data_IF_830864526584
#
_entry.id   IF_830864526584
#
_cell.length_a   1.000
_cell.length_b   1.000
_cell.length_c   1.000
_cell.angle_alpha   90.00
_cell.angle_beta   90.00
_cell.angle_gamma   90.00
#
_symmetry.space_group_name_H-M   'P 1'
#
loop_
_entity.id
_entity.type
_entity.pdbx_description
1 polymer ?
#
# COMPACT_ATOMS: atom_id res chain seq x y z
N UNK A 1 16.09 1.03 0.50
CA UNK A 1 15.37 -0.53 1.11
C UNK A 1 13.87 -0.46 0.10
N UNK A 2 13.59 -1.49 -0.20
CA UNK A 2 12.66 -1.56 -1.49
C UNK A 2 11.69 -2.62 -0.52
N UNK A 3 10.91 -2.69 -0.14
CA UNK A 3 9.63 -3.40 0.72
C UNK A 3 8.36 -3.82 0.10
N UNK A 4 8.46 -4.70 -0.57
CA UNK A 4 7.12 -5.72 -1.62
C UNK A 4 7.31 -7.25 -1.43
N UNK A 5 6.18 -7.88 -1.92
CA UNK A 5 5.58 -8.76 -1.53
C UNK A 5 6.39 -9.91 -2.82
N UNK A 6 6.81 -11.14 -2.07
CA UNK A 6 7.93 -11.67 -2.95
C UNK A 6 7.36 -12.67 -4.32
N UNK A 7 6.21 -12.47 -4.26
CA UNK A 7 5.49 -13.44 -5.73
C UNK A 7 5.79 -11.97 -6.70
N UNK A 8 5.95 -12.77 -8.22
CA UNK A 8 6.18 -11.50 -9.23
C UNK A 8 4.98 -11.37 -10.10
N UNK A 9 4.28 -11.87 -9.79
CA UNK A 9 2.70 -12.07 -10.51
C UNK A 9 1.52 -11.78 -9.15
N UNK A 10 1.05 -11.09 -9.20
CA UNK A 10 0.11 -10.98 -7.77
C UNK A 10 -0.35 -9.25 -7.89
N UNK A 11 -1.69 -9.35 -7.50
CA UNK A 11 -2.42 -7.80 -7.43
C UNK A 11 -2.47 -6.94 -6.95
N UNK A 12 -1.67 -7.28 -5.74
CA UNK A 12 -0.41 -6.46 -4.87
C UNK A 12 0.14 -5.07 -5.79
N UNK A 13 1.14 -5.91 -7.24
CA UNK A 13 1.62 -4.95 -7.80
C UNK A 13 0.97 -3.95 -8.73
N UNK A 14 1.30 -2.74 -8.70
CA UNK A 14 0.84 -1.30 -9.11
C UNK A 14 1.44 -1.52 -11.02
N UNK A 15 0.97 -2.50 -11.35
CA UNK A 15 1.44 -2.85 -13.11
C UNK A 15 -0.09 -3.37 -13.64
N UNK A 16 -0.20 -2.95 -15.02
CA UNK A 16 -1.31 -3.52 -15.19
C UNK A 16 -1.34 -5.13 -15.71
N UNK A 17 -0.43 -5.84 -15.79
CA UNK A 17 -0.22 -7.23 -15.56
C UNK A 17 -0.08 -7.61 -14.38
N UNK A 18 0.17 -7.13 -13.38
CA UNK A 18 0.62 -7.41 -12.03
C UNK A 18 1.82 -7.92 -11.76
N UNK A 19 2.83 -7.44 -12.66
CA UNK A 19 4.27 -7.84 -12.62
C UNK A 19 5.20 -7.11 -12.02
N UNK A 20 5.86 -7.71 -11.26
CA UNK A 20 6.62 -7.00 -9.69
C UNK A 20 8.12 -6.40 -11.21
N UNK A 21 8.41 -6.83 -11.88
CA UNK A 21 9.37 -6.04 -12.67
C UNK A 21 9.62 -4.83 -13.17
N UNK A 22 8.67 -4.36 -14.03
CA UNK A 22 8.79 -3.14 -14.18
C UNK A 22 8.30 -2.55 -13.39
N UNK A 23 7.68 -2.62 -12.14
CA UNK A 23 7.38 -1.75 -11.14
C UNK A 23 9.51 -1.72 -10.36
N UNK A 24 9.98 -2.36 -10.10
CA UNK A 24 11.63 -2.65 -9.15
C UNK A 24 11.95 -1.70 -10.68
N UNK A 25 11.96 -2.26 -11.82
CA UNK A 25 13.19 -1.48 -13.00
C UNK A 25 12.85 -0.10 -13.86
N UNK A 26 11.59 0.23 -13.19
CA UNK A 26 11.07 2.03 -13.11
C UNK A 26 11.69 2.46 -12.18
N UNK A 27 11.62 1.97 -10.99
CA UNK A 27 11.88 2.82 -9.82
C UNK A 27 12.67 4.24 -10.10
N UNK A 28 12.67 5.25 -9.95
CA UNK A 28 12.62 6.49 -9.98
C UNK A 28 13.68 6.58 -8.63
N UNK A 29 14.98 6.35 -8.26
CA UNK A 29 15.67 6.22 -7.35
C UNK A 29 15.94 8.49 -6.59
N UNK A 30 16.11 9.25 -7.69
CA UNK A 30 16.37 10.66 -6.90
C UNK A 30 15.09 10.60 -6.50
N UNK A 31 13.23 10.57 -6.63
CA UNK A 31 12.56 10.78 -6.50
C UNK A 31 12.30 9.96 -4.87
N UNK A 32 12.83 8.81 -4.63
CA UNK A 32 13.11 8.01 -3.91
C UNK A 32 14.06 9.08 -2.59
N UNK A 33 15.05 9.61 -3.06
CA UNK A 33 16.11 10.05 -2.33
C UNK A 33 15.74 11.51 -2.01
N UNK A 34 15.12 11.95 -3.20
CA UNK A 34 14.51 13.39 -2.34
C UNK A 34 13.24 13.48 -1.49
N UNK A 35 12.44 12.61 -1.87
CA UNK A 35 10.97 12.19 -0.51
C UNK A 35 11.43 11.59 0.67
N UNK A 36 11.90 10.90 0.67
CA UNK A 36 12.46 9.78 1.94
C UNK A 36 11.99 8.48 1.42
N UNK A 37 10.62 8.97 1.51
CA UNK A 37 10.04 7.53 1.00
C UNK A 37 9.08 7.88 0.08
N UNK A 38 8.69 6.17 -0.82
CA UNK A 38 7.85 6.71 -1.99
C UNK A 38 6.79 5.08 -2.33
N UNK A 39 5.76 5.49 -2.20
CA UNK A 39 4.75 3.69 -2.13
C UNK A 39 5.02 3.11 -3.71
N UNK A 40 5.06 2.03 -4.08
CA UNK A 40 5.00 1.24 -5.57
C UNK A 40 4.03 1.15 -6.01
N UNK A 41 2.53 1.34 -5.15
CA UNK A 41 1.33 1.95 -5.77
C UNK A 41 0.79 3.09 -5.64
N UNK A 42 0.31 3.92 -7.36
CA UNK A 42 -0.05 5.12 -7.59
C UNK A 42 -1.60 5.11 -7.46
N UNK A 43 -1.95 3.99 -7.59
CA UNK A 43 -3.25 3.67 -7.94
C UNK A 43 -4.21 3.94 -6.61
N UNK A 44 -5.04 4.59 -6.29
CA UNK A 44 -6.14 4.96 -4.87
C UNK A 44 -6.66 3.41 -4.35
N UNK A 45 -6.86 2.94 -5.09
CA UNK A 45 -7.70 1.69 -5.25
C UNK A 45 -6.54 0.42 -5.04
N UNK A 46 -6.78 -0.28 -3.62
CA UNK A 46 -8.21 0.09 -2.45
C UNK A 46 -6.74 0.66 -1.72
N UNK A 47 -7.28 1.85 -0.46
CA UNK A 47 -6.73 2.36 0.69
C UNK A 47 -6.81 3.64 0.80
N UNK A 48 -7.08 4.50 -0.36
CA UNK A 48 -7.04 6.21 0.08
C UNK A 48 -8.71 6.74 -0.85
N UNK A 49 -9.09 7.34 -0.07
CA UNK A 49 -7.89 8.55 0.82
C UNK A 49 -8.35 8.40 2.29
N UNK A 50 -9.13 7.08 2.18
CA UNK A 50 -9.77 7.00 3.96
C UNK A 50 -10.44 5.88 4.26
N UNK A 51 -9.26 4.88 4.21
CA UNK A 51 -9.42 3.21 4.59
C UNK A 51 -10.10 3.15 6.17
N UNK A 52 -9.45 3.94 6.84
CA UNK A 52 -9.67 4.11 8.40
C UNK A 52 -9.96 4.84 8.90
N UNK A 53 -10.91 4.46 10.07
CA UNK A 53 -11.19 6.13 11.01
C UNK A 53 -11.07 5.50 12.14
N UNK A 54 -9.82 5.19 12.76
CA UNK A 54 -9.17 4.65 14.22
C UNK A 54 -10.17 4.71 14.93
N UNK A 55 -10.53 6.43 15.61
CA UNK A 55 -11.32 7.39 15.99
C UNK A 55 -12.89 7.03 16.34
N UNK A 56 -13.37 6.55 15.23
CA UNK A 56 -14.50 6.28 15.01
C UNK A 56 -15.12 5.68 13.99
N UNK A 57 -14.57 3.91 14.50
CA UNK A 57 -14.83 2.79 13.39
C UNK A 57 -15.80 2.60 13.19
N UNK A 58 -16.13 2.48 11.71
CA UNK A 58 -17.45 2.08 10.79
C UNK A 58 -18.16 0.76 10.89
N UNK A 59 -18.59 -0.06 11.35
CA UNK A 59 -19.38 -1.50 11.26
C UNK A 59 -19.47 -1.46 9.94
N UNK A 60 -19.46 -1.11 8.55
CA UNK A 60 -19.33 -1.15 7.37
C UNK A 60 -18.77 -2.08 6.41
N UNK A 61 -18.70 -3.13 5.79
CA UNK A 61 -17.91 -3.61 4.91
C UNK A 61 -17.25 -5.03 4.91
N UNK A 62 -16.28 -5.96 4.90
CA UNK A 62 -16.00 -6.68 4.95
C UNK A 62 -15.39 -6.92 6.62
N UNK A 63 -15.74 -8.27 6.87
CA UNK A 63 -14.96 -8.64 8.20
C UNK A 63 -13.67 -7.79 8.73
N UNK A 64 -12.94 -8.36 7.91
CA UNK A 64 -11.01 -7.87 7.96
C UNK A 64 -11.10 -6.36 8.21
N UNK A 65 -11.46 -5.56 7.82
CA UNK A 65 -11.84 -4.65 7.29
C UNK A 65 -12.35 -3.77 8.64
N UNK A 66 -13.51 -4.11 9.08
CA UNK A 66 -14.16 -4.13 10.64
C UNK A 66 -13.09 -4.23 11.83
N UNK A 67 -12.56 -5.37 11.69
CA UNK A 67 -11.36 -5.87 12.89
C UNK A 67 -10.59 -5.16 13.10
N UNK A 68 -9.96 -4.90 11.60
CA UNK A 68 -8.68 -4.09 12.06
C UNK A 68 -9.09 -2.62 12.40
N UNK A 69 -9.70 -1.79 11.73
CA UNK A 69 -10.38 -0.73 12.20
C UNK A 69 -10.76 -0.35 13.78
N UNK A 70 -11.51 -1.59 14.09
CA UNK A 70 -11.67 -1.45 15.66
C UNK A 70 -10.66 -1.91 16.56
N UNK A 71 -9.47 -2.59 15.83
CA UNK A 71 -8.46 -2.87 16.33
C UNK A 71 -7.42 -1.81 16.75
N UNK A 72 -7.61 -1.13 15.34
CA UNK A 72 -6.23 -0.04 14.93
C UNK A 72 -5.14 0.96 16.09
N UNK A 73 -6.58 1.44 16.52
CA UNK A 73 -5.88 2.53 17.84
C UNK A 73 -5.06 1.89 18.96
N UNK A 74 -5.60 1.11 19.61
CA UNK A 74 -5.19 0.39 20.67
C UNK A 74 -3.58 -0.21 19.66
N UNK A 75 -3.84 -0.84 18.94
CA UNK A 75 -2.33 -1.13 18.39
C UNK A 75 -1.37 0.22 18.25
N UNK A 76 -2.01 1.37 17.68
CA UNK A 76 -1.28 2.35 17.07
C UNK A 76 -0.37 3.21 18.33
N UNK A 77 -1.12 2.96 19.75
CA UNK A 77 -0.98 3.56 20.45
C UNK A 77 0.25 3.20 21.37
N UNK A 78 0.16 1.27 21.19
CA UNK A 78 0.90 0.56 22.00
C UNK A 78 2.25 0.30 21.01
N UNK A 79 2.54 0.54 19.56
CA UNK A 79 3.70 0.40 18.97
C UNK A 79 3.90 2.03 18.70
N UNK A 80 3.42 3.03 18.78
CA UNK A 80 3.85 4.98 18.84
C UNK A 80 3.29 5.07 20.13
N UNK A 81 3.26 5.05 21.40
CA UNK A 81 2.82 5.99 22.68
C UNK A 81 2.83 7.14 22.68
N UNK A 82 3.67 7.66 21.87
CA UNK A 82 4.13 9.58 21.85
C UNK A 82 3.67 9.77 20.58
N UNK A 83 2.57 9.25 19.94
CA UNK A 83 2.25 9.83 19.06
C UNK A 83 0.55 9.69 18.80
N UNK A 84 -0.57 10.80 18.59
CA UNK A 84 -1.43 11.13 18.94
C UNK A 84 -2.00 10.35 17.43
N UNK A 85 -3.04 9.28 17.89
CA UNK A 85 -3.98 8.64 17.25
C UNK A 85 -4.34 9.58 15.72
N UNK A 86 -4.45 9.20 14.59
CA UNK A 86 -4.93 9.82 13.39
C UNK A 86 -6.71 9.47 13.53
N UNK A 87 -7.30 10.24 13.38
CA UNK A 87 -8.50 10.59 13.45
C UNK A 87 -8.94 9.59 11.73
N UNK A 88 -8.23 9.87 10.62
CA UNK A 88 -8.36 9.20 9.47
C UNK A 88 -6.94 8.70 9.10
N UNK A 89 -7.23 7.79 8.21
CA UNK A 89 -5.96 6.59 7.98
C UNK A 89 -5.92 6.12 6.67
N UNK A 90 -5.45 6.80 5.56
CA UNK A 90 -5.53 6.48 4.08
C UNK A 90 -3.74 6.21 3.18
N UNK A 91 -3.88 5.22 2.46
CA UNK A 91 -2.54 5.08 2.07
C UNK A 91 -2.64 4.39 0.45
N UNK A 92 -1.83 4.21 -0.47
CA UNK A 92 -2.70 2.80 -1.24
C UNK A 92 -1.72 1.45 -0.39
N UNK A 93 -3.07 0.30 -0.88
CA UNK A 93 -2.82 -0.53 0.28
C UNK A 93 -1.64 -1.44 -0.59
N UNK A 94 -1.06 -2.60 0.61
CA UNK A 94 -0.02 -3.75 -0.09
C UNK A 94 1.49 -3.67 0.73
N UNK A 95 1.55 -2.41 1.64
CA UNK A 95 2.57 -2.40 2.01
C UNK A 95 4.16 -2.40 1.27
N UNK A 96 3.77 -2.10 0.10
CA UNK A 96 4.75 -1.77 -0.98
C UNK A 96 5.05 -0.51 -1.21
N UNK A 97 6.76 -0.19 -1.21
CA UNK A 97 7.62 0.99 -0.72
C UNK A 97 8.68 0.54 -0.92
N UNK A 98 9.26 1.67 -1.39
CA UNK A 98 11.09 2.21 -1.12
C UNK A 98 10.97 3.21 -0.46
N UNK A 99 12.42 2.98 0.76
CA UNK A 99 12.55 4.56 1.70
C UNK A 99 14.12 4.25 1.78
N UNK A 100 14.18 5.75 2.18
CA UNK A 100 15.66 5.83 2.06
C UNK A 100 16.44 5.04 3.73
N UNK A 101 17.49 5.10 3.87
CA UNK A 101 18.43 4.80 5.16
C UNK A 101 17.79 5.88 6.15
N UNK A 102 18.15 7.33 5.47
CA UNK A 102 18.14 8.29 6.38
C UNK A 102 16.40 8.43 7.10
N UNK A 103 15.33 8.13 6.26
CA UNK A 103 14.06 7.94 6.49
C UNK A 103 14.13 6.87 7.68
N UNK A 104 14.49 6.06 7.45
CA UNK A 104 14.33 4.77 8.40
C UNK A 104 15.04 5.54 9.44
N UNK A 105 16.11 6.20 9.56
CA UNK A 105 16.58 6.40 10.52
C UNK A 105 16.62 7.32 11.70
N UNK A 106 15.53 8.51 10.91
CA UNK A 106 14.32 9.15 12.14
C UNK A 106 13.54 8.66 12.42
N UNK A 107 13.41 7.19 12.81
CA UNK A 107 12.37 6.88 14.22
C UNK A 107 13.87 5.53 14.51
N UNK A 108 13.68 5.59 16.48
CA UNK A 108 14.72 4.98 16.96
C UNK A 108 14.73 3.78 16.71
N UNK A 109 15.82 2.96 17.00
CA UNK A 109 15.70 1.37 16.85
C UNK A 109 14.79 0.84 18.20
N UNK A 110 14.65 1.73 19.12
CA UNK A 110 13.61 1.00 20.54
C UNK A 110 12.36 1.12 19.76
N UNK A 111 11.98 1.94 18.76
CA UNK A 111 10.45 1.83 18.19
C UNK A 111 10.39 1.16 17.90
N UNK A 112 11.03 0.60 16.68
CA UNK A 112 11.20 -0.51 15.74
C UNK A 112 11.02 -1.56 16.97
N UNK A 113 11.89 -2.01 17.61
CA UNK A 113 11.69 -3.13 18.92
C UNK A 113 10.25 -3.14 19.28
N UNK A 114 9.93 -2.05 19.65
CA UNK A 114 8.30 -1.86 20.20
C UNK A 114 7.47 -2.36 18.58
N UNK A 115 7.54 -1.86 17.99
CA UNK A 115 6.67 -2.28 16.66
C UNK A 115 6.73 -3.89 16.82
N UNK A 116 7.96 -4.54 16.32
CA UNK A 116 8.29 -5.79 16.11
C UNK A 116 7.43 -6.92 17.36
N UNK A 117 7.81 -6.78 18.95
CA UNK A 117 7.02 -6.64 19.36
C UNK A 117 5.99 -6.83 19.37
N UNK A 118 4.77 -5.97 19.40
CA UNK A 118 3.56 -6.06 18.92
C UNK A 118 3.63 -7.13 18.43
N UNK A 119 4.24 -7.28 16.86
CA UNK A 119 3.31 -8.07 16.32
C UNK A 119 3.98 -8.98 16.20
N UNK A 120 4.63 -9.65 17.16
CA UNK A 120 4.91 -11.21 17.66
C UNK A 120 4.35 -11.29 19.30
N UNK A 121 3.87 -10.06 19.51
CA UNK A 121 3.12 -10.92 20.95
C UNK A 121 1.37 -10.82 20.88
N UNK A 122 0.77 -10.12 19.57
CA UNK A 122 -0.41 -9.94 19.42
C UNK A 122 -1.49 -10.82 19.77
N UNK A 123 -1.90 -11.07 20.20
CA UNK A 123 -3.37 -11.87 19.97
C UNK A 123 -4.59 -11.71 18.65
N UNK A 124 -4.20 -10.58 17.96
CA UNK A 124 -5.09 -10.55 16.71
C UNK A 124 -4.91 -11.39 15.43
N UNK A 125 -5.63 -12.01 15.10
CA UNK A 125 -5.43 -13.38 13.53
C UNK A 125 -4.16 -12.36 12.54
N UNK A 126 -3.40 -13.08 11.87
CA UNK A 126 -2.53 -12.55 11.04
C UNK A 126 -3.10 -11.58 10.16
N UNK A 127 -4.29 -12.08 9.70
CA UNK A 127 -5.18 -10.90 8.37
C UNK A 127 -5.45 -9.80 9.24
N UNK A 128 -5.65 -9.06 9.99
CA UNK A 128 -5.96 -8.32 10.99
C UNK A 128 -4.67 -7.54 11.35
N UNK A 129 -3.63 -8.30 12.10
CA UNK A 129 -2.35 -7.64 12.31
C UNK A 129 -1.50 -6.91 11.52
N UNK A 130 -1.58 -7.94 10.29
CA UNK A 130 -0.91 -7.67 9.26
C UNK A 130 -1.58 -6.44 8.23
N UNK A 131 -2.80 -6.25 8.28
CA UNK A 131 -3.13 -4.99 7.57
C UNK A 131 -3.55 -3.81 8.57
N UNK A 132 -3.18 -4.45 9.94
CA UNK A 132 -2.75 -2.72 11.33
C UNK A 132 -1.20 -2.42 10.43
N UNK A 133 -0.40 -3.43 10.49
CA UNK A 133 0.74 -2.78 9.90
C UNK A 133 0.58 -1.71 8.49
N UNK A 134 0.11 -2.48 7.94
CA UNK A 134 0.06 -1.95 6.21
C UNK A 134 -1.01 -0.98 5.96
N UNK A 135 -1.29 -0.53 6.90
CA UNK A 135 -2.02 0.89 7.09
C UNK A 135 -0.90 2.05 8.10
N UNK A 136 0.00 1.38 8.59
CA UNK A 136 0.98 1.97 9.55
C UNK A 136 2.59 2.42 8.69
N UNK A 137 3.06 1.74 8.26
CA UNK A 137 4.45 1.91 7.32
C UNK A 137 4.53 3.15 6.80
N UNK A 138 3.44 3.96 6.30
CA UNK A 138 3.89 5.38 5.58
C UNK A 138 3.87 6.20 7.04
N UNK A 139 3.17 5.79 8.42
CA UNK A 139 3.10 6.57 9.18
C UNK A 139 4.62 6.28 9.77
N UNK A 140 4.71 5.68 10.30
CA UNK A 140 6.35 4.67 10.35
C UNK A 140 7.51 5.30 10.32
N UNK A 141 7.15 5.95 8.69
CA UNK A 141 8.20 6.57 7.59
C UNK A 141 8.00 8.00 7.85
N UNK A 142 6.77 8.55 9.07
CA UNK A 142 6.99 9.51 9.22
C UNK A 142 6.33 10.56 8.47
N UNK A 143 5.46 9.82 7.20
CA UNK A 143 4.55 10.27 6.56
C UNK A 143 3.51 11.07 6.86
N UNK A 144 2.46 11.45 6.40
CA UNK A 144 1.24 11.82 6.78
C UNK A 144 0.21 10.88 7.06
N UNK A 145 -0.72 10.95 7.93
CA UNK A 145 -1.58 9.44 8.25
C UNK A 145 -2.26 9.69 6.89
N UNK A 146 -2.83 10.50 6.01
CA UNK A 146 -3.47 10.66 4.95
C UNK A 146 -2.14 10.65 3.64
N UNK A 147 -2.21 9.67 3.50
CA UNK A 147 -0.55 9.64 1.93
C UNK A 147 -1.07 9.19 1.34
N UNK A 148 -1.92 9.92 0.30
CA UNK A 148 -2.41 9.33 -1.13
C UNK A 148 -2.08 10.83 -2.43
N UNK A 149 -0.76 10.66 -2.72
CA UNK A 149 -0.65 11.58 -3.55
C UNK A 149 -1.82 11.03 -5.24
N UNK A 150 -1.68 12.31 -6.02
CA UNK A 150 -2.35 12.23 -7.16
C UNK A 150 -2.03 11.15 -8.15
N UNK A 151 -2.49 10.07 -8.36
CA UNK A 151 -2.20 9.47 -9.53
C UNK A 151 -1.16 9.58 -10.32
N UNK A 152 -1.55 10.59 -11.44
CA UNK A 152 -0.54 10.86 -12.49
C UNK A 152 0.60 11.35 -12.07
N UNK A 153 0.70 11.98 -10.54
CA UNK A 153 1.86 12.60 -10.04
C UNK A 153 3.30 11.67 -9.86
N UNK A 154 2.41 10.40 -9.06
CA UNK A 154 2.80 9.54 -8.85
C UNK A 154 4.00 8.86 -9.32
N UNK A 155 3.00 8.22 -10.60
CA UNK A 155 3.41 6.87 -11.35
C UNK A 155 4.67 8.14 -12.77
N UNK A 156 4.67 9.97 -12.38
CA UNK A 156 5.51 10.29 -13.08
C UNK A 156 6.81 10.57 -12.57
N UNK A 157 6.39 10.73 -10.90
CA UNK A 157 7.79 10.83 -9.96
C UNK A 157 8.82 9.30 -10.17
N UNK A 158 7.16 8.75 -9.36
CA UNK A 158 7.93 7.22 -8.73
C UNK A 158 8.36 6.34 -9.73
N UNK A 159 8.00 6.26 -11.13
CA UNK A 159 7.97 5.60 -12.32
C UNK A 159 8.37 5.96 -14.01
N UNK A 160 8.59 7.38 -13.81
CA UNK A 160 8.52 7.90 -15.05
C UNK A 160 7.84 8.18 -15.81
N UNK A 161 6.70 7.28 -15.47
CA UNK A 161 5.60 7.22 -16.17
C UNK A 161 4.52 8.51 -16.50
N UNK A 162 5.33 9.80 -16.91
CA UNK A 162 4.59 10.99 -17.24
C UNK A 162 3.75 11.29 -17.97
N UNK A 163 3.71 10.72 -19.02
CA UNK A 163 2.43 10.95 -20.45
C UNK A 163 1.19 9.74 -20.61
N UNK A 164 0.87 9.28 -19.05
CA UNK A 164 -0.23 8.84 -18.97
C UNK A 164 -1.50 9.82 -19.36
N UNK A 165 -2.54 8.89 -19.61
CA UNK A 165 -3.94 9.69 -19.28
C UNK A 165 -4.57 9.47 -18.06
N UNK A 166 -4.58 10.27 -17.02
CA UNK A 166 -5.44 9.93 -15.50
C UNK A 166 -6.55 11.15 -15.91
N UNK A 167 -7.67 10.78 -16.28
CA UNK A 167 -9.10 11.61 -15.75
C UNK A 167 -9.54 12.08 -14.47
N UNK A 168 -9.03 11.12 -13.41
CA UNK A 168 -9.71 11.33 -12.18
C UNK A 168 -8.18 11.29 -11.51
N UNK A 169 -8.01 11.85 -10.17
CA UNK A 169 -6.93 12.22 -9.57
C UNK A 169 -6.35 10.85 -8.72
N UNK A 170 -7.57 9.98 -8.75
CA UNK A 170 -7.30 8.80 -7.84
C UNK A 170 -6.80 7.04 -9.11
N UNK A 171 -6.46 7.41 -10.51
CA UNK A 171 -6.20 6.54 -11.22
C UNK A 171 -5.61 7.37 -12.54
N UNK A 172 -5.06 6.09 -13.12
CA UNK A 172 -5.14 6.43 -14.85
C UNK A 172 -5.07 5.50 -15.89
N UNK A 173 -5.97 5.71 -16.95
CA UNK A 173 -6.12 4.61 -18.13
C UNK A 173 -4.93 3.20 -17.90
N UNK A 174 -5.35 2.60 -18.35
CA UNK A 174 -4.94 1.16 -18.90
C UNK A 174 -3.42 0.80 -17.59
N UNK A 175 -3.63 1.23 -15.85
CA UNK A 175 -2.63 1.35 -15.04
C UNK A 175 -3.07 0.04 -14.45
N UNK A 176 -4.15 0.11 -13.54
CA UNK A 176 -4.63 -0.75 -12.53
C UNK A 176 -6.26 -0.91 -12.49
N UNK A 177 -6.06 -2.34 -12.37
CA UNK A 177 -7.80 -3.06 -12.25
C UNK A 177 -7.42 -4.06 -11.03
N UNK A 178 -8.26 -3.52 -9.81
CA UNK A 178 -8.59 -4.32 -8.73
C UNK A 178 -9.43 -5.28 -8.86
N UNK A 179 -9.10 -6.33 -9.06
CA UNK A 179 -9.49 -8.26 -8.94
C UNK A 179 -10.38 -8.53 -8.11
N UNK A 180 -11.44 -9.33 -8.36
CA UNK A 180 -12.52 -9.46 -7.22
C UNK A 180 -12.01 -10.61 -6.30
N UNK A 181 -10.76 -11.11 -7.12
CA UNK A 181 -10.31 -12.67 -5.83
C UNK A 181 -8.78 -11.82 -5.93
N UNK A 182 -8.05 -12.88 -5.01
CA UNK A 182 -6.65 -12.37 -4.96
C UNK A 182 -5.60 -13.90 -5.51
N UNK A 183 -6.33 -14.73 -5.88
CA UNK A 183 -5.79 -15.43 -6.57
C UNK A 183 -5.42 -15.30 -7.79
N UNK A 184 -4.30 -14.94 -8.38
CA UNK A 184 -3.39 -15.57 -9.33
C UNK A 184 -4.39 -16.16 -10.75
N UNK A 185 -4.64 -15.71 -11.33
CA UNK A 185 -5.35 -17.03 -12.57
C UNK A 185 -4.44 -18.19 -13.08
N UNK A 186 -4.54 -19.28 -13.35
CA UNK A 186 -3.55 -20.19 -14.07
C UNK A 186 -3.53 -19.53 -15.43
N UNK A 187 -2.03 -19.72 -15.66
CA UNK A 187 -1.36 -19.33 -17.31
C UNK A 187 -1.22 -17.70 -16.74
N UNK A 188 -1.30 -17.08 -16.00
CA UNK A 188 -1.66 -15.65 -16.17
C UNK A 188 -0.23 -15.06 -16.17
N UNK A 189 0.28 -13.95 -17.10
CA UNK A 189 0.05 -13.36 -17.74
C UNK A 189 -0.77 -13.43 -19.03
N UNK A 190 -0.23 -14.60 -19.89
CA UNK A 190 -0.81 -14.76 -20.82
C UNK A 190 -2.26 -15.17 -21.39
N UNK A 191 -2.74 -15.97 -20.30
CA UNK A 191 -3.96 -16.79 -19.84
C UNK A 191 -4.75 -16.36 -18.73
N UNK A 192 -5.76 -17.26 -18.54
CA UNK A 192 -6.21 -17.29 -17.74
C UNK A 192 -6.96 -16.12 -16.66
N UNK A 193 -7.04 -14.57 -17.86
CA UNK A 193 -7.56 -13.98 -17.89
C UNK A 193 -9.23 -13.40 -18.28
N UNK A 194 -9.80 -12.38 -17.87
CA UNK A 194 -11.01 -11.82 -18.06
C UNK A 194 -12.52 -12.22 -17.26
N UNK A 195 -11.67 -12.93 -16.14
CA UNK A 195 -12.75 -13.65 -15.04
C UNK A 195 -12.52 -13.11 -13.45
N UNK A 196 -13.36 -13.48 -12.95
CA UNK A 196 -13.23 -12.82 -11.49
C UNK A 196 -12.49 -11.44 -11.18
N UNK A 197 -12.68 -10.69 -12.12
CA UNK A 197 -12.26 -9.21 -12.11
C UNK A 197 -11.26 -9.20 -12.23
N UNK A 198 -9.90 -10.42 -12.87
CA UNK A 198 -8.82 -9.92 -13.33
C UNK A 198 -9.11 -9.40 -15.01
N UNK A 199 -8.40 -9.03 -15.34
CA UNK A 199 -8.10 -8.12 -16.47
C UNK A 199 -8.11 -9.08 -17.38
N UNK A 200 -8.24 -8.92 -19.04
CA UNK A 200 -7.84 -9.93 -20.14
C UNK A 200 -6.66 -9.37 -20.44
N UNK A 201 -5.74 -10.50 -20.93
CA UNK A 201 -4.78 -10.09 -21.47
C UNK A 201 -4.70 -9.21 -22.38
N UNK A 202 -3.67 -8.16 -22.61
CA UNK A 202 -3.64 -7.19 -24.09
C UNK A 202 -4.66 -6.27 -23.37
N UNK A 203 -5.21 -6.00 -22.47
CA UNK A 203 -6.41 -4.88 -22.32
C UNK A 203 -5.30 -3.55 -21.82
N UNK A 204 -3.98 -3.77 -21.47
CA UNK A 204 -3.57 -2.30 -21.59
C UNK A 204 -2.67 -1.95 -22.75
N UNK A 205 -2.77 -2.82 -23.55
CA UNK A 205 -2.19 -2.19 -24.96
C UNK A 205 -3.01 -1.47 -25.74
#
# INVERSE_FOLDING_TARGET
>A
MVFMHGERYQWHNDDPIYDAVPIIQSLRLPHVFSAGYAPLRCAWIPGCPDELYPLNPIEKGPEDRRLTEAAYASAFETMLPNTPVPSVVGAPCSSQFAVTRDQVRKRSKLTYERIRLWAMETVLPDRISGRILEYMWHIIMQMPAVYCPPAAQCYCMTFGLCNLTCSRITSCEKRYILPKVATVPNGWPEEGGGRNGWPVPGWNE
#
